data_IF_931333332889
#
_entry.id   IF_931333332889
#
_cell.length_a   1.000
_cell.length_b   1.000
_cell.length_c   1.000
_cell.angle_alpha   90.00
_cell.angle_beta   90.00
_cell.angle_gamma   90.00
#
_symmetry.space_group_name_H-M   'P 1'
#
loop_
_entity.id
_entity.type
_entity.pdbx_description
1 polymer ?
#
# COMPACT_ATOMS: atom_id res chain seq x y z
N UNK A 1 52.81 15.83 26.43
CA UNK A 1 51.32 15.55 25.68
C UNK A 1 50.27 15.56 26.16
N UNK A 2 49.55 16.23 26.38
CA UNK A 2 48.39 16.46 26.38
C UNK A 2 47.35 15.43 25.75
N UNK A 3 46.91 14.10 26.66
CA UNK A 3 45.87 13.68 26.13
C UNK A 3 44.67 14.02 25.75
N UNK A 4 44.03 14.25 24.70
CA UNK A 4 42.85 15.29 23.95
C UNK A 4 41.85 13.85 24.37
N UNK A 5 41.17 14.75 25.16
CA UNK A 5 39.53 13.71 26.05
C UNK A 5 38.76 13.90 24.69
N UNK A 6 38.35 12.31 24.14
CA UNK A 6 37.24 12.41 23.09
C UNK A 6 36.15 12.50 23.83
N UNK A 7 35.46 13.84 23.68
CA UNK A 7 34.44 14.81 23.62
C UNK A 7 33.14 13.64 23.22
N UNK A 8 32.47 12.54 24.10
CA UNK A 8 31.70 11.82 23.93
C UNK A 8 30.37 12.37 23.81
N UNK A 9 29.56 11.90 22.08
CA UNK A 9 28.32 12.55 21.78
C UNK A 9 27.36 12.89 23.13
N UNK A 10 27.04 13.68 22.83
CA UNK A 10 26.06 13.86 24.10
C UNK A 10 24.92 13.19 23.98
N UNK A 11 24.07 12.35 24.68
CA UNK A 11 22.94 11.21 24.30
C UNK A 11 21.92 12.25 23.48
N UNK A 12 21.60 12.27 22.08
CA UNK A 12 20.26 12.63 21.85
C UNK A 12 19.23 11.81 21.79
N UNK A 13 18.12 11.87 22.73
CA UNK A 13 17.03 10.77 22.84
C UNK A 13 16.44 10.93 20.99
N UNK A 14 16.57 9.29 20.29
CA UNK A 14 15.76 9.12 19.45
C UNK A 14 14.55 9.68 19.48
N UNK A 15 13.85 9.99 18.20
CA UNK A 15 13.04 11.01 17.68
C UNK A 15 12.22 10.10 18.25
N UNK A 16 10.71 10.47 18.71
CA UNK A 16 9.70 9.63 19.26
C UNK A 16 8.64 9.82 17.33
N UNK A 17 9.38 10.53 16.52
CA UNK A 17 8.90 10.62 15.50
C UNK A 17 7.69 9.19 14.70
N UNK A 18 8.75 7.78 14.65
CA UNK A 18 8.17 6.51 14.83
C UNK A 18 7.06 6.04 15.61
N UNK A 19 6.81 6.45 16.84
CA UNK A 19 6.26 6.19 17.56
C UNK A 19 4.87 6.99 17.79
N UNK A 20 4.54 8.03 16.47
CA UNK A 20 3.50 8.66 16.66
C UNK A 20 2.46 7.97 16.59
N UNK A 21 0.71 7.50 16.30
CA UNK A 21 -0.03 6.91 15.86
C UNK A 21 -0.42 7.90 14.64
N UNK A 22 -1.06 6.96 13.21
CA UNK A 22 -0.96 7.55 12.52
C UNK A 22 -2.28 8.76 12.19
N UNK A 23 -2.98 8.19 12.97
CA UNK A 23 -4.42 9.04 13.79
C UNK A 23 -4.01 10.47 13.95
N UNK A 24 -3.13 10.73 14.73
CA UNK A 24 -1.99 11.91 14.44
C UNK A 24 -1.49 12.74 12.90
N UNK A 25 -1.18 12.09 12.71
CA UNK A 25 -0.48 12.42 10.78
C UNK A 25 -1.71 11.69 9.73
N UNK A 26 -3.12 12.39 9.62
CA UNK A 26 -4.39 12.06 8.81
C UNK A 26 -3.43 11.92 7.13
N UNK A 27 -2.97 13.14 7.12
CA UNK A 27 -2.04 13.49 5.48
C UNK A 27 -1.03 12.05 5.09
N UNK A 28 -0.84 11.11 6.04
CA UNK A 28 -0.15 9.96 5.46
C UNK A 28 -1.07 8.89 5.22
N UNK A 29 -2.35 8.80 6.17
CA UNK A 29 -3.59 8.27 5.47
C UNK A 29 -4.00 8.44 4.26
N UNK A 30 -4.20 9.34 4.14
CA UNK A 30 -4.84 10.20 3.02
C UNK A 30 -3.93 9.91 1.82
N UNK A 31 -2.94 10.33 1.63
CA UNK A 31 -1.92 10.07 0.25
C UNK A 31 -1.89 8.41 0.40
N UNK A 32 -1.92 7.59 0.78
CA UNK A 32 -2.25 6.14 0.51
C UNK A 32 -3.67 6.04 -0.11
N UNK A 33 -4.84 6.51 0.36
CA UNK A 33 -5.91 5.62 0.11
C UNK A 33 -6.52 6.61 -0.55
N UNK A 34 -6.01 7.74 -0.78
CA UNK A 34 -6.88 9.03 -2.26
C UNK A 34 -6.78 8.09 -3.43
N UNK A 35 -5.16 7.60 -4.25
CA UNK A 35 -5.68 7.32 -5.67
C UNK A 35 -6.22 6.49 -5.47
N UNK A 36 -6.62 5.40 -4.73
CA UNK A 36 -7.68 4.45 -4.80
C UNK A 36 -8.91 5.09 -4.72
N UNK A 37 -9.03 5.83 -3.63
CA UNK A 37 -10.42 6.40 -3.90
C UNK A 37 -10.50 6.98 -5.32
N UNK A 38 -10.13 7.66 -5.95
CA UNK A 38 -10.14 8.55 -7.22
C UNK A 38 -10.45 7.80 -8.17
N UNK A 39 -9.54 6.54 -8.24
CA UNK A 39 -9.76 5.98 -9.57
C UNK A 39 -11.35 4.86 -9.53
N UNK A 40 -11.77 4.77 -8.54
CA UNK A 40 -13.07 4.44 -8.19
C UNK A 40 -14.30 5.37 -8.25
N UNK A 41 -13.78 6.55 -7.86
CA UNK A 41 -14.61 7.78 -8.57
C UNK A 41 -14.46 7.72 -9.46
N UNK A 42 -13.82 7.99 -10.56
CA UNK A 42 -13.49 7.84 -11.85
C UNK A 42 -14.53 6.96 -12.55
N UNK A 43 -13.96 5.17 -12.44
CA UNK A 43 -15.29 4.09 -12.39
C UNK A 43 -16.34 4.86 -12.44
N UNK A 44 -16.85 5.13 -11.28
CA UNK A 44 -18.58 5.20 -10.78
C UNK A 44 -19.00 6.30 -12.02
N UNK A 45 -17.82 7.57 -11.92
CA UNK A 45 -18.99 8.68 -13.04
C UNK A 45 -18.71 8.40 -14.47
N UNK A 46 -17.65 7.58 -15.66
CA UNK A 46 -17.09 8.05 -16.48
C UNK A 46 -17.30 6.46 -16.84
N UNK A 47 -17.77 5.06 -15.75
CA UNK A 47 -17.14 3.77 -16.72
C UNK A 47 -15.99 3.41 -17.40
N UNK A 48 -14.91 4.69 -17.35
CA UNK A 48 -13.78 4.25 -17.42
C UNK A 48 -12.00 4.46 -16.67
N UNK A 49 -10.68 4.14 -16.99
CA UNK A 49 -9.96 4.17 -16.39
C UNK A 49 -8.68 4.44 -17.48
N UNK A 50 -7.68 5.68 -16.70
CA UNK A 50 -6.50 5.73 -17.72
C UNK A 50 -6.24 4.01 -17.99
N UNK A 51 -5.56 3.68 -18.80
CA UNK A 51 -4.46 2.45 -19.05
C UNK A 51 -3.43 2.81 -19.46
N UNK A 52 -2.29 1.64 -19.45
CA UNK A 52 -0.92 1.99 -20.83
C UNK A 52 -1.47 1.17 -21.98
N UNK A 53 -0.04 1.38 -22.76
CA UNK A 53 -0.50 0.93 -23.96
C UNK A 53 -0.76 -0.56 -24.68
N UNK A 54 -0.79 -1.93 -23.28
CA UNK A 54 -1.10 -2.97 -22.87
C UNK A 54 -2.21 -3.20 -22.11
N UNK A 55 -3.07 -2.25 -21.74
CA UNK A 55 -4.61 -1.97 -21.30
C UNK A 55 -4.44 -2.10 -19.48
N UNK A 56 -3.56 -1.93 -19.11
CA UNK A 56 -3.23 -2.17 -17.45
C UNK A 56 -3.39 -0.83 -17.04
N UNK A 57 -4.81 -0.38 -16.09
CA UNK A 57 -5.15 0.53 -15.48
C UNK A 57 -4.03 0.91 -14.27
N UNK A 58 -4.21 2.37 -14.92
CA UNK A 58 -2.69 3.60 -14.09
C UNK A 58 -3.56 4.50 -13.25
N UNK A 59 -2.41 4.95 -12.58
CA UNK A 59 -2.75 6.26 -11.43
C UNK A 59 -1.57 6.90 -11.53
N UNK A 60 -1.66 8.16 -11.17
CA UNK A 60 -0.36 8.99 -11.02
C UNK A 60 -0.58 9.58 -9.89
N UNK A 61 0.46 9.58 -9.29
CA UNK A 61 1.00 10.03 -7.61
C UNK A 61 1.19 11.46 -8.22
N UNK A 62 0.49 12.00 -6.97
CA UNK A 62 0.13 14.00 -7.04
C UNK A 62 1.87 14.65 -6.28
N UNK A 63 2.67 13.78 -5.93
CA UNK A 63 3.63 14.51 -5.55
C UNK A 63 4.52 14.63 -6.09
N UNK A 64 4.87 13.84 -7.47
CA UNK A 64 6.22 13.32 -8.16
C UNK A 64 5.84 13.13 -9.76
N UNK A 65 4.88 13.25 -10.03
CA UNK A 65 3.89 13.16 -11.34
C UNK A 65 4.56 11.88 -11.82
N UNK A 66 4.82 10.53 -11.19
CA UNK A 66 5.02 9.66 -11.39
C UNK A 66 3.80 8.60 -11.69
N UNK A 67 3.95 7.65 -12.73
CA UNK A 67 2.36 6.57 -12.97
C UNK A 67 2.98 5.29 -12.51
N UNK A 68 1.80 5.16 -12.35
CA UNK A 68 2.24 3.48 -11.33
C UNK A 68 1.05 3.23 -12.24
N UNK A 69 1.62 1.23 -12.40
CA UNK A 69 0.07 0.49 -12.36
C UNK A 69 -0.74 0.26 -10.88
N UNK A 70 -2.27 0.53 -11.80
CA UNK A 70 -3.00 -0.18 -10.10
C UNK A 70 -3.15 -1.07 -9.70
N UNK A 71 -3.33 -1.99 -10.75
CA UNK A 71 -3.35 -3.71 -9.83
C UNK A 71 -2.82 -4.10 -8.97
N UNK A 72 -1.20 -3.75 -9.62
CA UNK A 72 -0.44 -4.33 -8.75
C UNK A 72 -0.06 -3.63 -7.29
N UNK A 73 -0.44 -2.37 -7.58
CA UNK A 73 -0.37 -1.02 -6.10
C UNK A 73 -1.67 -1.36 -5.29
N UNK A 74 -2.72 -1.81 -5.80
CA UNK A 74 -4.08 -2.39 -4.80
C UNK A 74 -3.59 -3.72 -4.39
N UNK A 75 -3.15 -4.63 -5.21
CA UNK A 75 -2.62 -5.85 -3.93
C UNK A 75 -1.30 -5.83 -3.39
N UNK A 76 -0.47 -4.97 -3.18
CA UNK A 76 0.37 -4.58 -2.31
C UNK A 76 0.07 -3.88 -0.75
N UNK A 77 -1.22 -3.28 -1.62
CA UNK A 77 -1.90 -2.33 -0.41
C UNK A 77 -2.90 -3.27 0.45
N UNK A 78 -3.84 -4.45 -0.24
CA UNK A 78 -3.64 -5.36 0.18
C UNK A 78 -3.53 -6.22 1.07
N UNK A 79 -2.23 -6.81 0.50
CA UNK A 79 -1.46 -7.54 0.65
C UNK A 79 -0.50 -6.90 2.39
N UNK A 80 -0.20 -5.96 2.41
CA UNK A 80 -0.16 -5.34 3.55
C UNK A 80 -1.07 -5.49 4.92
N UNK A 81 -2.16 -4.94 4.48
CA UNK A 81 -3.58 -4.67 5.35
C UNK A 81 -3.99 -6.03 5.60
N UNK A 82 -3.60 -7.45 5.05
CA UNK A 82 -3.94 -8.89 5.33
C UNK A 82 -2.79 -9.79 6.43
N UNK A 83 -1.82 -9.11 5.86
CA UNK A 83 -0.35 -9.28 7.17
C UNK A 83 -0.86 -8.09 8.54
N UNK A 84 -1.38 -7.31 8.34
CA UNK A 84 -1.42 -6.40 9.42
C UNK A 84 -2.31 -7.58 9.84
N UNK A 85 -3.71 -7.58 9.43
CA UNK A 85 -5.12 -8.13 10.40
C UNK A 85 -4.49 -9.27 10.76
N UNK A 86 -3.69 -10.12 10.29
CA UNK A 86 -3.38 -11.56 10.56
C UNK A 86 -2.19 -11.48 12.26
N UNK A 87 -1.51 -10.37 11.91
CA UNK A 87 -0.19 -9.92 13.03
C UNK A 87 -1.33 -10.04 13.86
N UNK A 88 -2.14 -9.00 13.93
CA UNK A 88 -3.07 -8.45 14.77
C UNK A 88 -4.30 -9.40 15.21
N UNK A 89 -5.05 -10.94 14.93
CA UNK A 89 -6.01 -11.29 14.79
C UNK A 89 -7.08 -10.63 14.57
N UNK A 90 -7.40 -9.48 13.48
CA UNK A 90 -7.97 -8.43 13.12
C UNK A 90 -9.03 -8.99 11.79
N UNK A 91 -10.70 -8.66 12.08
CA UNK A 91 -11.09 -9.32 10.23
C UNK A 91 -10.26 -8.80 9.23
N UNK A 92 -10.37 -9.65 8.16
CA UNK A 92 -10.06 -9.22 7.15
C UNK A 92 -10.61 -8.50 6.30
N UNK A 93 -10.82 -7.25 5.87
CA UNK A 93 -11.66 -6.49 5.40
C UNK A 93 -11.24 -6.37 4.08
N UNK A 94 -10.52 -6.85 3.16
CA UNK A 94 -9.76 -6.49 2.09
C UNK A 94 -10.38 -7.45 0.86
N UNK A 95 -11.54 -8.12 0.89
CA UNK A 95 -12.07 -9.32 0.29
C UNK A 95 -12.40 -8.12 -1.22
N UNK A 96 -13.40 -7.60 -0.34
CA UNK A 96 -13.70 -6.55 -1.56
C UNK A 96 -13.10 -6.01 -2.89
N UNK A 97 -12.10 -5.54 -1.97
CA UNK A 97 -10.86 -4.84 -3.09
C UNK A 97 -9.98 -6.11 -3.86
N UNK A 98 -10.06 -7.51 -3.44
CA UNK A 98 -9.32 -8.74 -4.17
C UNK A 98 -10.52 -8.66 -5.12
N UNK A 99 -11.57 -8.53 -5.16
CA UNK A 99 -12.46 -8.51 -6.22
C UNK A 99 -12.34 -7.30 -7.35
N UNK A 100 -12.03 -6.79 -7.07
CA UNK A 100 -11.77 -5.57 -8.11
C UNK A 100 -10.84 -5.36 -8.39
N UNK A 101 -9.21 -5.91 -8.15
CA UNK A 101 -8.19 -6.26 -8.83
C UNK A 101 -8.12 -7.48 -9.47
N UNK A 102 -9.21 -8.36 -9.12
CA UNK A 102 -9.06 -9.95 -10.08
C UNK A 102 -10.07 -9.02 -11.44
N UNK A 103 -11.33 -8.13 -10.73
CA UNK A 103 -12.06 -7.78 -12.14
C UNK A 103 -11.07 -6.62 -13.39
N UNK A 104 -10.34 -6.10 -12.94
CA UNK A 104 -9.39 -4.70 -12.97
C UNK A 104 -8.58 -5.78 -14.16
N UNK A 105 -7.84 -6.10 -13.18
CA UNK A 105 -6.43 -7.40 -14.13
C UNK A 105 -7.48 -7.67 -15.24
N UNK A 106 -8.21 -8.26 -15.59
CA UNK A 106 -8.93 -9.02 -16.62
C UNK A 106 -9.94 -8.28 -17.27
N UNK A 107 -9.44 -7.19 -17.47
CA UNK A 107 -10.78 -5.56 -18.13
C UNK A 107 -12.33 -6.33 -17.89
N UNK A 108 -12.73 -6.68 -16.84
CA UNK A 108 -14.27 -6.65 -16.43
C UNK A 108 -14.35 -5.74 -16.27
N UNK A 109 -16.07 -5.29 -16.26
CA UNK A 109 -16.67 -3.85 -15.87
C UNK A 109 -16.88 -4.56 -14.42
N UNK A 110 -16.52 -3.43 -13.56
CA UNK A 110 -16.88 -3.47 -11.97
C UNK A 110 -18.36 -3.09 -12.02
N UNK A 111 -19.42 -3.50 -11.07
CA UNK A 111 -20.39 -3.01 -10.55
C UNK A 111 -20.82 -1.84 -9.65
N UNK A 112 -22.08 -2.05 -9.08
CA UNK A 112 -22.10 -0.97 -8.05
C UNK A 112 -21.60 -1.68 -6.39
N UNK A 113 -22.08 -3.11 -6.49
CA UNK A 113 -21.95 -3.61 -5.37
C UNK A 113 -20.06 -3.83 -5.26
N UNK A 114 -19.53 -3.85 -6.29
CA UNK A 114 -18.10 -4.15 -6.34
C UNK A 114 -17.20 -2.57 -5.80
N UNK A 115 -18.42 -1.69 -5.97
CA UNK A 115 -18.12 0.37 -5.62
C UNK A 115 -18.29 -0.06 -4.42
N UNK A 116 -19.11 -0.47 -4.38
CA UNK A 116 -19.88 -0.12 -2.31
C UNK A 116 -18.77 -1.29 -1.64
N UNK A 117 -18.86 -2.35 -2.04
CA UNK A 117 -17.97 -3.39 -1.40
C UNK A 117 -16.33 -2.88 -1.07
N UNK A 118 -15.47 -2.58 -2.04
CA UNK A 118 -14.52 -1.74 -2.06
C UNK A 118 -14.25 -0.57 -1.08
N UNK A 119 -15.38 0.64 -1.43
CA UNK A 119 -15.53 1.90 -0.98
C UNK A 119 -15.36 1.77 1.21
N UNK A 120 -16.55 0.59 1.22
CA UNK A 120 -16.74 -0.04 2.73
C UNK A 120 -15.16 -0.57 3.29
N UNK A 121 -15.02 -1.26 2.82
CA UNK A 121 -13.24 -1.87 2.67
C UNK A 121 -12.27 -0.74 2.67
N UNK A 122 -12.36 -0.03 1.91
CA UNK A 122 -11.38 1.24 2.32
C UNK A 122 -11.96 2.22 3.68
N UNK A 123 -12.80 2.36 3.74
CA UNK A 123 -13.29 3.35 4.74
C UNK A 123 -13.03 1.95 6.34
N UNK A 124 -12.97 1.33 6.73
CA UNK A 124 -12.91 0.05 7.18
C UNK A 124 -10.45 0.16 7.46
N UNK A 125 -10.62 -0.02 6.34
CA UNK A 125 -8.73 -0.05 6.18
C UNK A 125 -8.40 1.31 6.68
N UNK A 126 -8.98 2.66 6.44
CA UNK A 126 -8.44 3.93 7.07
C UNK A 126 -8.61 4.13 8.75
N UNK A 127 -9.44 3.47 9.22
CA UNK A 127 -10.34 3.43 10.58
C UNK A 127 -9.39 2.63 11.16
N UNK A 128 -8.38 1.49 10.68
CA UNK A 128 -7.50 0.72 11.15
C UNK A 128 -6.20 1.40 11.33
N UNK A 129 -5.80 1.65 10.41
CA UNK A 129 -4.86 2.54 10.03
C UNK A 129 -4.24 3.67 10.75
N UNK A 130 -5.84 3.93 11.56
CA UNK A 130 -5.39 5.23 12.44
C UNK A 130 -4.70 4.66 14.09
N UNK A 131 -5.05 3.81 14.17
CA UNK A 131 -4.23 3.07 15.61
C UNK A 131 -2.74 2.86 15.22
N UNK A 132 -2.32 2.12 14.30
CA UNK A 132 -1.03 2.20 13.68
C UNK A 132 0.02 2.93 14.27
N UNK A 133 1.30 2.70 14.77
CA UNK A 133 2.08 3.45 14.90
C UNK A 133 2.96 4.02 13.78
N UNK A 134 3.41 4.94 12.86
CA UNK A 134 3.93 5.19 11.84
C UNK A 134 5.36 4.22 11.37
N UNK A 135 6.14 3.75 12.66
CA UNK A 135 7.24 2.80 12.24
C UNK A 135 6.50 1.55 12.14
N UNK A 136 5.39 1.14 12.86
CA UNK A 136 4.87 0.40 12.67
C UNK A 136 4.47 -0.28 11.03
N UNK A 137 3.55 0.81 10.75
CA UNK A 137 3.01 0.77 8.82
C UNK A 137 4.84 0.48 8.30
N UNK A 138 5.49 1.76 8.35
CA UNK A 138 6.80 1.74 7.28
C UNK A 138 7.38 -0.06 7.49
N UNK A 139 7.69 -0.57 8.39
CA UNK A 139 7.96 -1.84 8.83
C UNK A 139 7.20 -2.90 7.63
N UNK A 140 6.01 -2.52 8.54
CA UNK A 140 4.87 -3.79 7.50
C UNK A 140 5.34 -3.86 5.56
N UNK A 141 5.02 -1.95 5.55
CA UNK A 141 5.18 -1.96 3.41
C UNK A 141 6.60 -2.81 3.39
N UNK A 142 7.50 -2.34 3.95
CA UNK A 142 8.69 -2.91 3.87
C UNK A 142 8.89 -4.58 4.07
N UNK A 143 8.08 -5.33 5.15
CA UNK A 143 7.96 -6.86 4.70
C UNK A 143 6.85 -6.85 3.47
N UNK A 144 5.98 -6.30 2.70
CA UNK A 144 5.47 -6.54 2.04
C UNK A 144 6.60 -6.33 0.21
N UNK A 145 7.28 -5.27 0.61
CA UNK A 145 8.30 -4.85 -0.38
C UNK A 145 9.19 -6.26 -0.64
N UNK A 146 9.56 -6.82 0.39
CA UNK A 146 10.50 -7.82 0.86
C UNK A 146 10.07 -9.44 0.34
N UNK A 147 8.88 -9.46 0.48
CA UNK A 147 8.08 -10.48 0.26
C UNK A 147 7.87 -10.47 -1.53
N UNK A 148 7.77 -9.69 -2.39
CA UNK A 148 7.76 -9.43 -3.74
C UNK A 148 9.21 -9.42 -4.29
N UNK A 149 10.03 -9.02 -3.73
CA UNK A 149 11.54 -8.92 -4.20
C UNK A 149 11.94 -10.96 -3.95
N UNK A 150 11.58 -11.32 -3.27
CA UNK A 150 12.00 -13.14 -2.95
C UNK A 150 11.08 -13.58 -4.19
N UNK A 151 9.76 -13.31 -4.28
CA UNK A 151 8.71 -13.99 -5.04
C UNK A 151 9.59 -13.96 -6.51
N UNK A 152 9.37 -12.81 -7.12
CA UNK A 152 10.51 -12.40 -8.34
C UNK A 152 12.16 -13.18 -8.37
N UNK A 153 12.35 -13.12 -7.20
CA UNK A 153 14.00 -13.71 -7.48
C UNK A 153 13.77 -15.40 -7.58
N UNK A 154 12.60 -16.10 -7.45
CA UNK A 154 11.89 -17.32 -7.51
C UNK A 154 11.76 -17.76 -8.65
N UNK A 155 10.98 -16.79 -9.23
CA UNK A 155 10.24 -16.88 -10.51
C UNK A 155 11.32 -16.89 -11.35
N UNK A 156 12.41 -15.75 -11.31
CA UNK A 156 13.14 -15.83 -12.26
C UNK A 156 14.35 -17.14 -11.96
N UNK A 157 14.51 -17.63 -11.15
CA UNK A 157 15.18 -18.72 -11.19
C UNK A 157 14.48 -19.77 -11.75
N UNK A 158 13.34 -20.08 -11.93
CA UNK A 158 12.35 -21.37 -12.27
C UNK A 158 12.94 -21.07 -13.82
N UNK A 159 12.31 -20.07 -14.76
CA UNK A 159 12.21 -19.63 -15.64
C UNK A 159 13.87 -19.51 -16.15
N UNK A 160 15.06 -19.86 -15.68
CA UNK A 160 16.40 -20.54 -15.94
C UNK A 160 16.68 -21.72 -15.63
N UNK A 161 16.11 -21.89 -15.37
CA UNK A 161 15.84 -23.75 -14.98
C UNK A 161 15.26 -24.66 -15.82
N UNK A 162 14.25 -23.97 -16.21
CA UNK A 162 13.27 -23.75 -17.34
C UNK A 162 13.86 -23.62 -19.05
N UNK A 163 15.24 -23.39 -19.38
CA UNK A 163 15.37 -22.88 -20.49
C UNK A 163 16.59 -23.63 -20.32
#
# INVERSE_FOLDING_TARGET
>A
MPKSKSRGKAYSPKSRAGQVKLRAQPWKIHAVFEPVEAILDEIELSGMVSVTEEGKPIFSELAHNDVYEFVPSLCGLIDAFDLHAERNALPIVTNALKTVCVKLDKGQMLDQFDLAGARESIAALKKQSGDMEADYAYRLIRDIQIKFELEAQQERAQLREAA
#
